data_IF_941403299585
#
_entry.id   IF_941403299585
#
_cell.length_a   1.000
_cell.length_b   1.000
_cell.length_c   1.000
_cell.angle_alpha   90.00
_cell.angle_beta   90.00
_cell.angle_gamma   90.00
#
_symmetry.space_group_name_H-M   'P 1'
#
loop_
_entity.id
_entity.type
_entity.pdbx_description
1 polymer ?
#
# COMPACT_ATOMS: atom_id res chain seq x y z
N UNK A 1 -6.40 -39.71 1.73
CA UNK A 1 -6.48 -38.57 0.79
C UNK A 1 -6.81 -37.21 1.41
N UNK A 2 -8.40 -37.12 2.30
CA UNK A 2 -8.91 -36.53 2.42
C UNK A 2 -7.78 -35.81 3.81
N UNK A 3 -7.09 -36.76 4.81
CA UNK A 3 -6.39 -36.13 5.84
C UNK A 3 -5.19 -35.16 4.96
N UNK A 4 -4.51 -35.22 4.84
CA UNK A 4 -3.52 -34.77 3.66
C UNK A 4 -3.59 -33.42 3.23
N UNK A 5 -4.39 -32.80 2.88
CA UNK A 5 -5.16 -32.05 2.26
C UNK A 5 -5.40 -31.56 3.08
N UNK A 6 -6.30 -31.45 4.53
CA UNK A 6 -6.76 -30.74 5.55
C UNK A 6 -5.27 -30.21 6.30
N UNK A 7 -4.59 -31.40 6.61
CA UNK A 7 -3.30 -31.42 6.92
C UNK A 7 -2.37 -30.12 6.56
N UNK A 8 -2.27 -29.70 5.25
CA UNK A 8 -1.51 -28.91 4.38
C UNK A 8 -2.58 -27.25 4.39
N UNK A 9 -3.33 -27.79 4.26
CA UNK A 9 -4.43 -26.46 4.53
C UNK A 9 -4.32 -25.81 5.84
N UNK A 10 -4.03 -26.96 6.98
CA UNK A 10 -3.97 -26.51 8.55
C UNK A 10 -2.22 -25.85 8.31
N UNK A 11 -1.69 -26.62 8.08
CA UNK A 11 -0.21 -25.79 8.04
C UNK A 11 -0.08 -24.16 6.73
N UNK A 12 -0.43 -23.99 5.99
CA UNK A 12 -0.50 -23.12 5.38
C UNK A 12 -1.59 -21.60 6.19
N UNK A 13 -2.83 -22.27 6.91
CA UNK A 13 -3.62 -21.56 8.27
C UNK A 13 -2.53 -21.25 8.75
N UNK A 14 -1.86 -22.46 9.22
CA UNK A 14 -1.02 -22.00 11.00
C UNK A 14 0.13 -21.01 10.56
N UNK A 15 1.01 -21.19 8.97
CA UNK A 15 2.18 -19.79 8.81
C UNK A 15 1.26 -18.91 8.77
N UNK A 16 -0.31 -18.57 8.18
CA UNK A 16 -0.38 -17.55 7.66
C UNK A 16 -0.97 -16.57 9.15
N UNK A 17 -1.66 -17.23 10.36
CA UNK A 17 -2.07 -17.23 11.28
C UNK A 17 -0.87 -17.15 12.42
N UNK A 18 0.16 -17.87 12.40
CA UNK A 18 1.91 -17.63 12.64
C UNK A 18 2.56 -16.75 12.55
N UNK A 19 2.58 -15.85 11.26
CA UNK A 19 3.37 -14.83 10.70
C UNK A 19 2.59 -13.58 10.70
N UNK A 20 1.28 -14.02 10.70
CA UNK A 20 -0.28 -12.45 11.33
C UNK A 20 0.04 -12.57 13.04
N UNK A 21 -0.02 -13.36 13.38
CA UNK A 21 0.00 -13.34 15.33
C UNK A 21 0.97 -12.86 15.72
N UNK A 22 2.68 -12.67 14.85
CA UNK A 22 4.02 -12.44 15.08
C UNK A 22 4.68 -11.04 14.73
N UNK A 23 3.58 -10.45 13.79
CA UNK A 23 4.17 -9.17 12.75
C UNK A 23 3.17 -8.43 12.99
N UNK A 24 3.02 -7.56 13.97
CA UNK A 24 2.33 -6.20 13.91
C UNK A 24 3.14 -5.31 12.86
N UNK A 25 2.55 -4.36 11.66
CA UNK A 25 3.09 -3.55 11.19
C UNK A 25 3.57 -2.33 11.71
N UNK A 26 2.81 -2.41 13.15
CA UNK A 26 3.45 -1.06 14.24
C UNK A 26 3.81 -1.81 15.31
N UNK A 27 4.65 -1.91 15.81
CA UNK A 27 5.26 -2.37 17.60
C UNK A 27 5.26 -0.48 17.91
N UNK A 28 4.39 -0.92 19.55
CA UNK A 28 3.65 -0.32 20.01
C UNK A 28 4.78 -0.05 21.59
N UNK A 29 5.36 0.83 21.88
CA UNK A 29 6.24 0.75 23.00
C UNK A 29 5.44 1.83 24.32
N UNK A 30 5.00 1.26 25.61
CA UNK A 30 4.64 2.07 26.34
C UNK A 30 5.38 2.66 27.53
N UNK A 31 5.49 3.82 27.34
CA UNK A 31 6.36 3.98 28.60
C UNK A 31 5.64 4.65 29.77
N UNK A 32 5.97 4.19 31.02
CA UNK A 32 4.96 4.39 32.50
C UNK A 32 5.72 5.48 33.07
N UNK A 33 5.72 6.50 33.83
CA UNK A 33 6.04 7.85 34.27
C UNK A 33 5.13 7.46 35.26
N UNK A 34 6.00 8.00 36.66
CA UNK A 34 5.73 8.13 38.01
C UNK A 34 6.02 8.96 38.82
N UNK A 35 5.58 10.26 38.80
CA UNK A 35 5.48 11.76 39.94
C UNK A 35 5.04 11.58 41.25
N UNK A 36 5.77 11.39 42.15
CA UNK A 36 5.51 11.18 43.20
C UNK A 36 5.90 12.87 44.00
N UNK A 37 4.40 13.48 45.05
CA UNK A 37 4.67 14.78 45.15
C UNK A 37 4.26 14.17 46.93
N UNK A 38 5.12 14.70 46.96
CA UNK A 38 5.15 14.42 48.55
C UNK A 38 5.31 15.81 49.69
N UNK A 39 3.97 16.27 50.51
CA UNK A 39 3.79 16.85 51.39
C UNK A 39 3.94 16.65 52.68
N UNK A 40 4.37 17.90 53.65
CA UNK A 40 4.91 17.33 55.12
C UNK A 40 3.96 18.54 55.78
N UNK A 41 3.41 18.70 56.34
CA UNK A 41 3.01 19.48 57.21
C UNK A 41 2.94 19.02 58.74
N UNK A 42 4.12 19.94 59.35
CA UNK A 42 4.26 19.78 60.34
C UNK A 42 3.39 20.92 61.46
N UNK A 43 2.58 20.39 62.41
CA UNK A 43 1.87 21.19 63.11
C UNK A 43 2.49 21.47 64.46
N UNK A 44 2.71 22.22 64.79
CA UNK A 44 3.25 22.34 66.67
C UNK A 44 2.03 23.51 67.50
N UNK A 45 1.75 22.42 68.59
CA UNK A 45 0.78 22.95 69.73
C UNK A 45 1.39 22.50 71.32
N UNK A 46 1.39 24.50 71.50
CA UNK A 46 2.12 24.07 72.85
C UNK A 46 0.85 24.05 73.64
N UNK A 47 0.66 23.10 74.42
CA UNK A 47 -0.71 22.87 75.21
C UNK A 47 0.18 23.75 77.09
N UNK A 48 -0.47 24.86 77.52
CA UNK A 48 -0.35 25.73 78.75
C UNK A 48 -1.59 25.08 79.15
N UNK A 49 -1.03 24.54 80.48
CA UNK A 49 -2.28 23.85 81.41
C UNK A 49 -3.41 25.03 81.88
N UNK A 50 -4.80 24.67 81.72
CA UNK A 50 -5.68 25.73 81.98
C UNK A 50 -5.79 25.73 83.71
N UNK A 51 -5.77 26.18 84.30
CA UNK A 51 -5.87 26.60 85.72
C UNK A 51 -5.56 27.97 86.34
N UNK A 52 -6.15 28.76 87.36
CA UNK A 52 -6.30 29.49 88.03
C UNK A 52 -4.66 30.02 88.81
N UNK A 53 -4.59 30.62 88.29
CA UNK A 53 -2.92 30.66 89.08
C UNK A 53 -2.30 31.16 90.36
N UNK A 54 -1.73 30.52 90.79
CA UNK A 54 -0.79 30.87 91.89
C UNK A 54 0.66 31.76 91.68
N UNK A 55 0.55 32.92 91.84
CA UNK A 55 1.78 33.59 92.00
C UNK A 55 2.83 32.85 92.82
N UNK A 56 3.65 32.42 91.20
CA UNK A 56 5.24 31.89 91.64
C UNK A 56 5.96 30.74 91.40
N UNK A 57 4.67 29.12 90.51
CA UNK A 57 5.64 28.80 90.07
C UNK A 57 5.24 28.15 88.34
N UNK A 58 6.54 28.14 87.87
CA UNK A 58 6.92 28.23 86.46
C UNK A 58 6.84 26.63 86.50
N UNK A 59 5.55 26.39 85.26
CA UNK A 59 5.75 24.70 84.93
C UNK A 59 6.30 24.50 83.49
N UNK A 60 7.30 23.69 83.37
CA UNK A 60 7.36 23.55 82.37
C UNK A 60 6.12 23.37 80.86
N UNK A 61 6.19 24.37 79.98
CA UNK A 61 5.53 24.17 78.68
C UNK A 61 5.63 22.76 78.34
N UNK A 62 4.59 21.78 78.12
CA UNK A 62 4.58 20.28 76.80
C UNK A 62 4.19 20.80 75.59
N UNK A 63 5.13 20.93 74.93
CA UNK A 63 4.88 20.83 72.86
C UNK A 63 4.83 19.10 72.91
N UNK A 64 3.63 19.41 72.11
CA UNK A 64 2.97 18.36 70.91
C UNK A 64 3.43 18.44 69.80
N UNK A 65 4.32 17.95 68.64
CA UNK A 65 4.58 18.09 67.50
C UNK A 65 3.96 16.90 66.81
N UNK A 66 2.94 17.18 65.74
CA UNK A 66 2.08 16.17 64.53
C UNK A 66 2.70 16.74 63.49
N UNK A 67 3.72 15.66 63.00
CA UNK A 67 3.99 15.16 61.62
C UNK A 67 3.28 14.86 60.54
N UNK A 68 1.74 14.90 59.78
CA UNK A 68 1.41 14.67 58.74
C UNK A 68 2.03 14.59 57.54
N UNK A 69 2.48 13.39 57.11
CA UNK A 69 3.05 13.47 55.93
C UNK A 69 1.69 12.64 54.82
N UNK A 70 1.42 13.97 53.57
CA UNK A 70 0.92 12.93 51.88
C UNK A 70 1.67 12.95 51.06
N UNK A 71 1.51 11.48 50.60
CA UNK A 71 2.26 10.67 49.30
C UNK A 71 1.35 10.51 48.78
N UNK A 72 1.26 11.08 47.87
CA UNK A 72 0.41 11.20 46.49
C UNK A 72 1.34 11.22 45.46
N UNK A 73 0.73 9.38 44.62
CA UNK A 73 1.36 9.06 43.37
C UNK A 73 0.52 9.25 42.01
N UNK A 74 1.07 9.91 41.16
CA UNK A 74 0.78 10.57 39.79
C UNK A 74 1.25 9.24 38.54
N UNK A 75 0.54 8.47 38.25
CA UNK A 75 1.17 7.98 37.13
C UNK A 75 0.63 7.76 35.70
N UNK A 76 1.33 8.61 34.67
CA UNK A 76 1.13 8.96 33.22
C UNK A 76 1.69 7.46 32.90
N UNK A 77 0.71 7.09 31.39
CA UNK A 77 1.25 5.90 30.38
C UNK A 77 1.07 6.99 29.32
N UNK A 78 2.22 6.95 28.11
CA UNK A 78 2.67 7.32 26.80
C UNK A 78 2.91 6.20 25.78
N UNK A 79 2.31 5.97 25.27
CA UNK A 79 2.36 5.53 23.90
C UNK A 79 2.83 6.31 22.73
N UNK A 80 4.18 5.02 22.43
CA UNK A 80 5.13 5.32 21.08
C UNK A 80 4.64 4.17 19.87
N UNK A 81 4.23 4.56 18.69
CA UNK A 81 4.35 4.14 17.64
C UNK A 81 5.59 3.68 16.54
N UNK A 82 6.19 2.95 16.42
CA UNK A 82 7.32 2.66 15.43
C UNK A 82 6.90 1.93 14.33
N UNK A 83 7.59 2.09 13.36
CA UNK A 83 7.18 0.95 12.51
C UNK A 83 8.23 -0.90 12.63
N UNK A 84 7.46 -1.32 12.18
CA UNK A 84 7.90 -2.68 12.55
C UNK A 84 7.73 -3.39 10.76
N UNK A 85 8.29 -2.78 10.16
CA UNK A 85 8.74 -3.52 9.38
C UNK A 85 9.72 -2.70 8.56
N UNK A 86 10.49 -3.83 7.85
CA UNK A 86 11.21 -2.76 6.58
C UNK A 86 10.87 -2.91 4.95
N UNK A 87 10.17 -3.33 4.72
CA UNK A 87 8.98 -3.61 3.52
C UNK A 87 7.87 -3.59 3.99
N UNK A 88 6.94 -2.63 3.31
CA UNK A 88 5.54 -2.99 3.23
C UNK A 88 4.42 -2.59 1.82
N UNK A 89 4.17 -3.67 1.07
CA UNK A 89 4.02 -3.27 -0.32
C UNK A 89 2.43 -4.20 -0.48
N UNK A 90 1.64 -3.00 -1.06
CA UNK A 90 0.26 -3.70 -1.94
C UNK A 90 0.49 -4.63 -3.18
N UNK A 91 1.32 -3.86 -3.96
CA UNK A 91 1.61 -4.81 -5.43
C UNK A 91 2.87 -4.50 -5.80
N UNK A 92 3.27 -5.28 -6.73
CA UNK A 92 4.38 -5.06 -7.63
C UNK A 92 4.15 -6.17 -8.81
N UNK A 93 4.62 -5.61 -10.24
CA UNK A 93 4.46 -5.95 -11.57
C UNK A 93 6.05 -5.50 -11.92
N UNK A 94 6.11 -6.63 -12.68
CA UNK A 94 7.36 -6.64 -13.24
C UNK A 94 7.24 -7.51 -14.88
N UNK A 95 7.75 -6.87 -15.69
CA UNK A 95 7.47 -7.29 -16.93
C UNK A 95 9.14 -7.88 -17.69
N UNK A 96 8.77 -9.32 -18.00
CA UNK A 96 10.07 -10.03 -18.06
C UNK A 96 10.57 -10.53 -19.70
N UNK A 97 11.73 -10.50 -19.85
CA UNK A 97 12.32 -10.19 -20.99
C UNK A 97 13.35 -11.49 -20.82
N UNK A 98 13.72 -12.51 -21.98
CA UNK A 98 14.04 -13.62 -22.30
C UNK A 98 14.18 -14.74 -21.17
N UNK A 99 12.22 -14.48 -20.66
CA UNK A 99 11.90 -15.64 -19.93
C UNK A 99 11.78 -16.92 -20.79
N UNK A 100 10.87 -16.64 -21.56
CA UNK A 100 11.01 -17.29 -22.96
C UNK A 100 11.11 -17.21 -24.07
N UNK A 101 11.39 -18.03 -25.66
CA UNK A 101 11.74 -17.64 -26.85
C UNK A 101 10.48 -17.40 -27.36
N UNK A 102 9.37 -18.44 -27.25
CA UNK A 102 8.41 -18.81 -27.79
C UNK A 102 7.00 -18.48 -26.83
N UNK A 103 6.10 -18.60 -27.33
CA UNK A 103 4.71 -18.19 -26.77
C UNK A 103 4.66 -17.13 -25.66
N UNK A 104 5.00 -15.85 -26.13
CA UNK A 104 5.14 -15.01 -25.31
C UNK A 104 3.76 -14.34 -24.63
N UNK A 105 3.93 -13.80 -23.66
CA UNK A 105 2.09 -13.33 -23.34
C UNK A 105 1.94 -11.75 -23.62
N UNK A 106 3.41 -11.19 -23.64
CA UNK A 106 2.98 -9.84 -24.04
C UNK A 106 2.64 -8.50 -22.91
N UNK A 107 2.93 -8.73 -21.94
CA UNK A 107 2.25 -8.16 -20.49
C UNK A 107 3.16 -6.54 -20.62
N UNK A 108 3.59 -6.11 -21.58
CA UNK A 108 4.39 -4.84 -21.44
C UNK A 108 5.52 -4.17 -20.21
N UNK A 109 5.49 -3.02 -20.46
CA UNK A 109 6.71 -2.47 -19.31
C UNK A 109 6.10 -2.39 -18.18
N UNK A 110 6.76 -2.79 -17.37
CA UNK A 110 6.17 -3.33 -15.48
C UNK A 110 5.11 -4.61 -15.53
N UNK A 111 5.18 -5.13 -16.87
CA UNK A 111 4.00 -6.17 -16.60
C UNK A 111 2.92 -6.23 -16.45
N UNK A 112 2.36 -4.67 -16.07
CA UNK A 112 0.75 -4.28 -16.28
C UNK A 112 0.45 -3.83 -17.51
N UNK A 113 0.96 -4.27 -18.50
CA UNK A 113 -0.35 -3.55 -19.71
C UNK A 113 -0.40 -5.15 -20.88
N UNK A 114 -1.44 -6.07 -19.92
CA UNK A 114 -1.29 -7.06 -20.70
C UNK A 114 -2.25 -7.42 -22.18
N UNK A 115 -2.01 -7.27 -23.03
CA UNK A 115 -3.64 -7.33 -24.15
C UNK A 115 -4.47 -8.05 -23.83
N UNK A 116 -5.77 -7.25 -23.64
CA UNK A 116 -7.22 -7.95 -22.86
C UNK A 116 -7.87 -8.80 -24.17
N UNK A 117 -7.57 -8.34 -25.08
CA UNK A 117 -7.84 -9.18 -26.12
C UNK A 117 -7.78 -10.67 -26.31
N UNK A 118 -6.24 -10.59 -25.89
CA UNK A 118 -5.24 -12.01 -25.83
C UNK A 118 -5.61 -12.79 -24.43
N UNK A 119 -5.98 -12.28 -23.44
CA UNK A 119 -6.27 -12.70 -22.21
C UNK A 119 -7.44 -14.03 -21.69
N UNK A 120 -7.40 -14.78 -22.77
CA UNK A 120 -8.43 -16.44 -23.12
C UNK A 120 -7.38 -17.27 -22.75
N UNK A 121 -8.75 -18.45 -22.46
CA UNK A 121 -7.79 -19.58 -21.54
C UNK A 121 -7.13 -20.21 -22.85
N UNK A 122 -7.27 -19.78 -24.56
CA UNK A 122 -7.16 -20.50 -25.24
C UNK A 122 -5.83 -19.44 -26.16
N UNK A 123 -5.16 -18.53 -25.29
CA UNK A 123 -4.25 -17.95 -25.75
C UNK A 123 -3.19 -18.64 -25.42
N UNK A 124 -2.32 -18.99 -26.44
CA UNK A 124 -1.10 -19.88 -25.87
C UNK A 124 0.12 -18.80 -26.14
N UNK A 125 0.21 -17.61 -26.60
CA UNK A 125 1.55 -16.16 -27.00
C UNK A 125 1.78 -16.27 -27.80
N UNK A 126 2.33 -15.05 -28.43
CA UNK A 126 2.99 -14.69 -29.55
C UNK A 126 4.34 -14.71 -29.94
N UNK A 127 5.10 -14.80 -30.77
CA UNK A 127 6.44 -14.98 -30.70
C UNK A 127 7.46 -12.90 -30.80
N UNK A 128 6.21 -11.87 -30.97
CA UNK A 128 6.45 -10.68 -31.62
C UNK A 128 6.52 -9.60 -30.34
N UNK A 129 6.45 -10.00 -29.29
CA UNK A 129 6.35 -9.63 -27.80
C UNK A 129 7.99 -9.49 -27.39
N UNK A 130 8.55 -8.29 -27.04
CA UNK A 130 8.98 -7.82 -26.21
C UNK A 130 9.69 -8.69 -24.67
N UNK A 131 8.38 -8.34 -23.89
CA UNK A 131 8.34 -8.77 -22.85
C UNK A 131 7.68 -10.18 -23.11
N UNK A 132 7.97 -11.32 -22.57
CA UNK A 132 7.62 -12.86 -22.50
C UNK A 132 6.68 -13.05 -21.92
N UNK A 133 6.98 -12.41 -20.63
CA UNK A 133 5.52 -12.82 -19.41
C UNK A 133 5.83 -11.90 -18.07
N UNK A 134 5.67 -12.06 -16.45
CA UNK A 134 5.46 -11.22 -15.80
C UNK A 134 5.68 -11.89 -14.69
N UNK A 135 6.44 -10.96 -14.11
CA UNK A 135 6.17 -11.72 -12.07
C UNK A 135 5.22 -10.63 -11.62
N UNK A 136 4.38 -10.99 -10.22
CA UNK A 136 3.57 -9.96 -9.92
C UNK A 136 3.49 -10.56 -8.68
N UNK A 137 3.47 -9.50 -7.73
CA UNK A 137 3.15 -10.16 -6.16
C UNK A 137 2.47 -8.95 -5.17
N UNK A 138 1.35 -9.77 -4.78
CA UNK A 138 0.67 -9.07 -3.81
C UNK A 138 0.65 -9.23 -2.40
N UNK A 139 0.37 -8.02 -1.49
CA UNK A 139 0.78 -8.20 -0.12
C UNK A 139 2.28 -8.64 0.32
N UNK A 140 2.97 -7.55 0.25
CA UNK A 140 4.43 -7.98 0.30
C UNK A 140 4.62 -7.20 1.57
N UNK A 141 5.38 -8.47 2.23
CA UNK A 141 5.86 -7.76 3.97
C UNK A 141 7.08 -8.04 3.88
N UNK A 142 8.22 -7.52 4.80
CA UNK A 142 9.32 -8.11 5.01
C UNK A 142 9.94 -7.38 6.42
N UNK A 143 10.32 -8.55 7.39
CA UNK A 143 10.78 -7.37 8.72
C UNK A 143 12.34 -7.79 8.37
N UNK A 144 12.98 -7.04 9.62
CA UNK A 144 14.57 -7.60 9.88
C UNK A 144 14.43 -8.48 10.29
N UNK A 145 15.61 -9.66 9.90
CA UNK A 145 16.32 -11.09 9.95
C UNK A 145 17.24 -10.59 11.20
N UNK A 146 16.76 -10.63 12.03
CA UNK A 146 17.88 -10.69 13.33
C UNK A 146 19.27 -12.09 13.77
N UNK A 147 19.33 -12.53 12.03
CA UNK A 147 20.50 -13.18 12.45
C UNK A 147 21.71 -12.54 12.27
N UNK A 148 22.46 -13.25 12.66
CA UNK A 148 24.05 -13.08 12.40
C UNK A 148 24.47 -11.69 12.82
N UNK A 149 24.32 -11.76 14.65
CA UNK A 149 24.19 -10.72 15.59
C UNK A 149 23.71 -9.28 15.00
N UNK A 150 22.53 -9.25 14.42
CA UNK A 150 21.71 -8.15 13.65
C UNK A 150 22.15 -7.26 13.01
N UNK A 151 23.34 -8.21 11.87
CA UNK A 151 23.94 -7.54 10.94
C UNK A 151 23.04 -6.95 9.82
N UNK A 152 23.05 -5.68 9.68
CA UNK A 152 22.53 -4.31 8.89
C UNK A 152 21.89 -5.15 7.64
N UNK A 153 21.05 -4.80 6.84
CA UNK A 153 20.22 -5.04 5.36
C UNK A 153 19.61 -6.21 5.51
N UNK A 154 20.29 -7.30 6.41
CA UNK A 154 19.51 -8.37 5.95
C UNK A 154 17.55 -8.37 6.41
N UNK A 155 17.23 -8.82 5.39
CA UNK A 155 15.33 -9.50 5.60
C UNK A 155 15.01 -10.11 5.73
N UNK A 156 13.64 -10.79 5.84
CA UNK A 156 13.16 -12.11 5.80
C UNK A 156 11.39 -11.78 5.63
N UNK A 157 11.21 -12.11 4.55
CA UNK A 157 9.88 -11.72 3.86
C UNK A 157 9.06 -12.87 3.30
N UNK A 158 7.66 -12.17 2.91
CA UNK A 158 6.73 -12.89 2.30
C UNK A 158 6.15 -12.00 1.38
N UNK A 159 5.33 -12.82 0.45
CA UNK A 159 3.76 -11.81 -0.32
C UNK A 159 2.40 -12.80 -0.21
N UNK A 160 2.06 -12.49 0.02
CA UNK A 160 0.26 -12.93 0.15
C UNK A 160 0.18 -14.09 -1.02
N UNK A 161 0.66 -13.69 -2.09
CA UNK A 161 0.91 -14.37 -3.66
C UNK A 161 1.75 -13.79 -4.41
N UNK A 162 2.45 -14.71 -4.90
CA UNK A 162 3.09 -14.64 -6.42
C UNK A 162 2.99 -15.13 -7.25
N UNK A 163 3.21 -14.83 -8.62
CA UNK A 163 3.04 -15.32 -9.62
C UNK A 163 4.29 -15.33 -10.34
N UNK A 164 5.15 -16.10 -11.41
CA UNK A 164 6.24 -15.87 -12.36
C UNK A 164 5.77 -16.72 -13.25
N UNK A 165 5.39 -15.98 -14.47
CA UNK A 165 4.86 -16.43 -15.80
C UNK A 165 6.11 -16.34 -16.58
N UNK A 166 6.74 -17.33 -17.12
CA UNK A 166 7.83 -17.25 -17.83
C UNK A 166 7.20 -16.80 -19.44
N UNK A 167 6.13 -16.76 -19.70
CA UNK A 167 5.56 -17.62 -21.36
C UNK A 167 3.90 -17.41 -20.75
N UNK A 168 3.03 -17.16 -21.66
CA UNK A 168 1.64 -17.22 -22.13
C UNK A 168 1.21 -18.85 -21.44
N UNK A 169 2.35 -19.88 -21.51
CA UNK A 169 1.93 -21.26 -20.91
C UNK A 169 1.34 -20.95 -19.49
N UNK A 170 0.43 -21.46 -19.54
CA UNK A 170 -0.45 -21.83 -17.61
C UNK A 170 0.22 -22.40 -16.70
N UNK A 171 1.11 -23.77 -17.87
CA UNK A 171 1.09 -25.17 -17.10
C UNK A 171 2.72 -24.68 -16.73
N UNK A 172 3.39 -23.68 -17.06
CA UNK A 172 4.98 -23.40 -16.90
C UNK A 172 4.83 -22.25 -15.90
N UNK A 173 3.63 -21.63 -15.64
CA UNK A 173 3.80 -20.68 -14.34
C UNK A 173 3.80 -21.11 -12.91
N UNK A 174 4.61 -20.03 -12.13
CA UNK A 174 4.97 -20.69 -11.45
C UNK A 174 3.90 -20.06 -9.67
N UNK A 175 3.04 -20.33 -9.34
CA UNK A 175 2.21 -19.47 -8.31
C UNK A 175 2.82 -20.25 -7.10
N UNK A 176 3.07 -19.20 -5.88
CA UNK A 176 2.84 -19.84 -4.51
C UNK A 176 1.95 -18.70 -3.72
N UNK A 177 1.76 -19.16 -2.83
CA UNK A 177 1.01 -18.69 -1.30
C UNK A 177 1.86 -17.95 -0.24
N UNK A 178 2.31 -17.37 0.30
CA UNK A 178 3.11 -17.58 1.35
C UNK A 178 4.42 -17.44 0.67
N UNK A 179 5.02 -17.18 -0.26
CA UNK A 179 6.38 -17.64 -0.77
C UNK A 179 7.41 -16.90 0.52
N UNK A 180 8.75 -17.54 0.75
CA UNK A 180 9.53 -17.26 1.54
C UNK A 180 10.60 -16.01 0.88
N UNK A 181 10.99 -15.06 1.53
CA UNK A 181 12.39 -14.59 0.79
C UNK A 181 13.53 -14.03 2.16
N UNK A 182 14.34 -14.57 1.42
CA UNK A 182 15.62 -13.95 2.45
C UNK A 182 16.55 -12.98 1.62
N UNK A 183 16.52 -11.54 1.73
CA UNK A 183 17.10 -10.89 1.12
C UNK A 183 18.32 -9.75 1.92
N UNK A 184 18.57 -9.42 1.23
CA UNK A 184 19.99 -8.65 1.63
C UNK A 184 20.01 -7.15 1.24
N UNK A 185 19.94 -6.09 1.47
CA UNK A 185 19.95 -4.54 1.09
C UNK A 185 21.16 -4.40 1.07
N UNK A 186 21.65 -3.51 -0.32
CA UNK A 186 22.92 -2.70 -0.17
C UNK A 186 22.12 -1.13 -0.64
N UNK A 187 22.17 -0.70 0.34
CA UNK A 187 21.65 1.10 -0.14
C UNK A 187 22.91 2.07 -0.92
N UNK A 188 22.86 2.03 -1.53
CA UNK A 188 24.04 3.00 -2.71
C UNK A 188 23.98 4.43 -2.28
N UNK A 189 22.33 4.88 -1.98
CA UNK A 189 21.94 6.00 -1.65
C UNK A 189 20.94 6.01 -0.08
N UNK A 190 21.09 6.50 0.95
CA UNK A 190 20.79 6.65 2.28
C UNK A 190 19.50 7.19 2.41
N UNK A 191 19.06 8.00 1.42
CA UNK A 191 17.89 8.97 1.81
C UNK A 191 16.97 9.42 0.67
N UNK A 192 15.79 9.27 0.78
CA UNK A 192 14.71 9.34 -0.27
C UNK A 192 15.02 10.36 -1.43
N UNK A 193 14.88 9.31 -2.90
CA UNK A 193 14.39 7.77 -3.34
C UNK A 193 15.71 7.41 -3.08
N UNK A 194 15.73 6.02 -2.13
CA UNK A 194 16.40 5.30 -1.39
C UNK A 194 16.94 4.62 -3.14
N UNK A 195 17.97 4.41 -3.53
CA UNK A 195 18.30 3.64 -4.46
C UNK A 195 19.32 2.37 -3.36
N UNK A 196 18.56 0.82 -3.62
CA UNK A 196 18.68 -0.33 -3.14
C UNK A 196 19.70 -1.18 -3.97
N UNK A 197 20.45 -2.27 -3.80
CA UNK A 197 21.26 -3.55 -4.41
C UNK A 197 20.27 -4.51 -3.63
N UNK A 198 19.68 -5.58 -4.28
CA UNK A 198 18.77 -6.66 -3.12
C UNK A 198 19.37 -7.55 -4.03
N UNK A 199 20.18 -8.78 -3.62
CA UNK A 199 20.02 -9.81 -4.06
C UNK A 199 18.85 -10.39 -2.88
N UNK A 200 18.13 -11.71 -3.50
CA UNK A 200 17.55 -12.21 -2.54
C UNK A 200 17.23 -13.73 -3.17
N UNK A 201 16.80 -14.55 -2.35
CA UNK A 201 16.34 -16.03 -2.56
C UNK A 201 14.61 -16.10 -2.06
N UNK A 202 14.59 -16.99 -2.93
CA UNK A 202 12.71 -16.76 -2.81
C UNK A 202 12.70 -18.60 -2.92
N UNK A 203 11.70 -18.88 -1.60
CA UNK A 203 10.93 -19.95 -2.25
C UNK A 203 9.82 -20.48 -1.80
N UNK A 204 9.17 -20.56 -3.15
CA UNK A 204 7.57 -21.08 -3.13
C UNK A 204 7.21 -22.45 -2.78
N UNK A 205 6.32 -22.67 -1.75
CA UNK A 205 6.42 -24.13 -1.28
C UNK A 205 4.71 -24.76 -1.68
N UNK A 206 3.87 -24.21 -2.04
CA UNK A 206 2.86 -24.48 -2.51
C UNK A 206 1.77 -22.84 -3.34
N UNK A 207 0.99 -23.44 -4.19
CA UNK A 207 1.05 -24.87 -5.13
C UNK A 207 2.23 -25.14 -5.70
N UNK A 208 2.81 -24.29 -6.64
CA UNK A 208 4.34 -24.52 -6.86
C UNK A 208 5.04 -24.90 -6.08
N UNK A 209 6.48 -25.90 -5.98
CA UNK A 209 7.14 -25.47 -5.35
C UNK A 209 8.72 -25.14 -6.30
N UNK A 210 8.86 -24.15 -5.83
CA UNK A 210 10.50 -23.08 -6.40
C UNK A 210 11.32 -22.85 -5.94
N UNK A 211 12.39 -22.48 -6.67
CA UNK A 211 13.28 -21.52 -5.94
C UNK A 211 14.04 -20.75 -6.89
N UNK A 212 13.91 -19.40 -5.96
CA UNK A 212 13.96 -18.00 -7.26
C UNK A 212 15.34 -17.38 -6.25
N UNK A 213 16.50 -17.78 -6.98
CA UNK A 213 17.58 -16.81 -7.05
C UNK A 213 17.60 -15.54 -7.91
N UNK A 214 17.52 -14.44 -7.19
CA UNK A 214 17.36 -13.20 -7.63
C UNK A 214 17.75 -11.98 -7.30
N UNK A 215 18.31 -10.92 -8.28
CA UNK A 215 18.92 -9.40 -7.35
C UNK A 215 17.99 -8.47 -8.27
N UNK A 216 17.84 -7.51 -7.47
CA UNK A 216 17.26 -6.12 -7.97
C UNK A 216 17.88 -5.08 -7.28
N UNK A 217 17.69 -4.04 -8.56
CA UNK A 217 18.60 -2.72 -8.49
C UNK A 217 16.65 -1.88 -8.30
N UNK A 218 16.51 -0.83 -7.13
CA UNK A 218 15.56 -0.34 -6.51
C UNK A 218 15.56 1.23 -6.51
N UNK A 219 14.76 1.58 -6.94
CA UNK A 219 14.36 3.12 -6.97
C UNK A 219 13.64 3.62 -6.07
N UNK A 220 12.91 4.10 -4.86
CA UNK A 220 11.99 4.45 -4.24
C UNK A 220 12.36 4.44 -2.56
N UNK A 221 11.40 4.60 -2.16
CA UNK A 221 9.81 4.60 -1.84
C UNK A 221 9.23 6.28 -1.95
N UNK A 222 8.65 6.47 -2.87
CA UNK A 222 8.50 7.79 -3.53
C UNK A 222 7.26 7.93 -3.20
N UNK A 223 6.59 8.10 -2.00
CA UNK A 223 5.16 8.21 -1.61
C UNK A 223 4.75 6.78 -1.67
N UNK A 224 5.44 5.31 -1.77
CA UNK A 224 5.47 4.53 -2.18
C UNK A 224 4.95 3.72 -3.40
N UNK A 225 5.69 4.63 -4.37
CA UNK A 225 6.15 4.02 -5.79
C UNK A 225 7.62 3.69 -5.98
N UNK A 226 7.43 2.52 -6.40
CA UNK A 226 9.21 2.01 -6.70
C UNK A 226 8.91 1.76 -8.04
N UNK A 227 10.57 1.74 -8.72
CA UNK A 227 10.81 1.52 -10.10
C UNK A 227 12.07 0.40 -9.73
N UNK A 228 11.93 -0.70 -10.07
CA UNK A 228 13.10 -1.84 -10.83
C UNK A 228 13.29 -2.31 -11.26
N UNK A 229 14.77 -3.01 -11.51
CA UNK A 229 14.96 -3.77 -12.46
C UNK A 229 15.45 -5.19 -11.69
N UNK A 230 15.12 -6.04 -12.07
CA UNK A 230 15.17 -7.61 -11.37
C UNK A 230 16.23 -8.32 -12.71
N UNK A 231 17.09 -9.59 -12.21
CA UNK A 231 17.85 -10.33 -13.07
C UNK A 231 17.91 -11.61 -12.22
N UNK A 232 17.51 -12.54 -12.43
CA UNK A 232 16.88 -13.91 -11.68
C UNK A 232 17.08 -15.08 -12.43
N UNK A 233 17.08 -16.41 -12.25
CA UNK A 233 16.88 -17.43 -12.54
C UNK A 233 15.60 -18.12 -11.75
N UNK A 234 14.32 -18.93 -12.09
CA UNK A 234 13.43 -19.42 -11.04
C UNK A 234 13.43 -20.98 -11.70
N UNK A 235 13.85 -21.77 -10.95
CA UNK A 235 13.46 -23.44 -11.14
C UNK A 235 12.20 -23.91 -9.93
N UNK A 236 11.53 -24.45 -10.96
CA UNK A 236 10.02 -24.84 -10.12
C UNK A 236 9.69 -26.50 -10.72
N UNK A 237 9.01 -26.87 -9.91
CA UNK A 237 8.08 -28.07 -9.92
C UNK A 237 6.30 -27.76 -9.96
N UNK A 238 5.64 -27.98 -10.94
CA UNK A 238 4.20 -28.23 -10.90
C UNK A 238 3.46 -29.32 -11.16
N UNK A 239 3.01 -29.65 -9.78
CA UNK A 239 2.42 -31.16 -9.67
C UNK A 239 1.29 -31.33 -10.34
N UNK A 240 1.25 -31.98 -11.04
CA UNK A 240 -0.52 -33.00 -11.82
C UNK A 240 -1.71 -32.22 -10.21
N UNK A 241 -1.74 -31.85 -8.94
CA UNK A 241 -2.60 -31.18 -8.74
C UNK A 241 -2.59 -29.77 -8.24
N UNK A 242 -1.27 -29.37 -8.86
CA UNK A 242 -1.85 -27.41 -8.58
C UNK A 242 -2.19 -26.94 -9.37
N UNK A 243 -2.92 -25.89 -9.48
CA UNK A 243 -3.78 -25.37 -10.22
C UNK A 243 -3.71 -25.16 -11.77
N UNK A 244 -2.39 -25.10 -12.20
CA UNK A 244 -2.08 -24.81 -13.12
C UNK A 244 -2.05 -26.28 -14.16
N UNK A 245 -1.82 -27.27 -13.40
CA UNK A 245 -2.32 -28.27 -14.37
C UNK A 245 -3.52 -29.26 -14.55
N UNK A 246 -3.71 -29.26 -12.88
CA UNK A 246 -5.15 -29.75 -12.79
C UNK A 246 -6.80 -29.33 -13.44
N UNK A 247 -7.16 -29.95 -14.65
CA UNK A 247 -7.78 -29.88 -15.23
C UNK A 247 -8.07 -28.56 -16.81
N UNK A 248 -6.19 -28.44 -16.43
CA UNK A 248 -5.63 -28.01 -18.18
C UNK A 248 -5.98 -28.77 -19.38
N UNK A 249 -6.70 -28.33 -20.64
CA UNK A 249 -6.54 -28.77 -21.89
C UNK A 249 -5.45 -29.28 -22.44
N UNK A 250 -4.13 -28.82 -22.12
CA UNK A 250 -2.70 -28.73 -22.83
C UNK A 250 -1.95 -29.70 -22.20
N UNK A 251 -1.83 -29.73 -20.91
CA UNK A 251 -1.15 -31.01 -20.19
C UNK A 251 -1.95 -31.14 -19.03
N UNK A 252 -1.95 -32.98 -18.60
CA UNK A 252 -2.49 -33.37 -17.47
C UNK A 252 -1.21 -33.99 -16.92
N UNK A 253 0.18 -33.98 -17.21
CA UNK A 253 1.71 -34.42 -16.30
C UNK A 253 1.85 -33.08 -15.69
N UNK A 254 2.95 -33.61 -14.83
CA UNK A 254 3.67 -32.66 -13.62
C UNK A 254 4.72 -31.53 -14.52
N UNK A 255 4.72 -30.41 -14.45
CA UNK A 255 5.63 -29.88 -15.31
C UNK A 255 7.38 -29.08 -14.96
N UNK A 256 8.25 -29.38 -15.07
CA UNK A 256 9.12 -28.84 -14.17
C UNK A 256 10.10 -27.41 -15.07
N UNK A 257 9.23 -26.07 -14.92
CA UNK A 257 9.73 -24.79 -15.69
C UNK A 257 11.32 -24.44 -15.14
N UNK A 258 12.10 -24.41 -15.78
CA UNK A 258 13.56 -23.74 -15.43
C UNK A 258 13.81 -22.36 -16.54
N UNK A 259 13.82 -21.13 -15.93
CA UNK A 259 14.00 -20.08 -17.25
C UNK A 259 14.98 -18.91 -15.85
N UNK A 260 15.73 -18.23 -16.99
CA UNK A 260 16.67 -16.83 -16.33
C UNK A 260 15.24 -15.86 -16.81
N UNK A 261 15.56 -15.05 -16.32
CA UNK A 261 14.84 -13.45 -16.72
C UNK A 261 15.14 -12.74 -16.26
N UNK A 262 15.58 -11.59 -17.03
CA UNK A 262 15.63 -9.71 -17.02
C UNK A 262 14.35 -9.04 -16.89
N UNK A 263 14.09 -8.29 -16.12
CA UNK A 263 12.86 -7.55 -15.93
C UNK A 263 12.48 -6.44 -15.47
N UNK A 264 11.81 -5.78 -15.79
CA UNK A 264 11.77 -3.55 -15.10
C UNK A 264 10.40 -3.98 -14.95
N UNK A 265 10.21 -3.37 -13.65
CA UNK A 265 9.18 -3.41 -12.87
C UNK A 265 8.74 -2.07 -12.00
N UNK A 266 7.52 -2.21 -11.74
CA UNK A 266 7.18 -1.37 -10.83
C UNK A 266 6.16 -1.56 -9.53
N UNK A 267 6.49 -0.93 -8.25
CA UNK A 267 5.76 -1.20 -7.15
C UNK A 267 4.72 -0.05 -6.92
N UNK A 268 3.61 -0.24 -6.41
CA UNK A 268 2.66 0.71 -5.96
C UNK A 268 2.10 0.13 -4.46
N UNK A 269 2.27 1.52 -3.49
CA UNK A 269 2.19 1.33 -2.16
C UNK A 269 2.80 0.62 -1.11
N UNK A 270 4.25 0.94 -1.79
CA UNK A 270 5.12 -0.32 -1.35
C UNK A 270 6.25 0.79 -1.03
N UNK A 271 6.22 0.69 0.50
CA UNK A 271 7.02 1.44 1.54
C UNK A 271 8.12 0.64 1.43
N UNK A 272 9.45 1.61 1.61
CA UNK A 272 10.58 1.09 2.17
C UNK A 272 11.51 1.47 3.22
N UNK A 273 11.81 1.23 4.42
CA UNK A 273 12.39 1.49 5.68
C UNK A 273 13.71 0.56 5.77
N UNK A 274 14.78 1.79 6.29
CA UNK A 274 16.12 1.18 6.64
C UNK A 274 16.32 0.44 7.78
N UNK A 275 17.02 -0.53 8.44
CA UNK A 275 16.56 -0.72 10.06
C UNK A 275 17.15 0.52 11.07
N UNK A 276 17.59 1.38 11.01
CA UNK A 276 17.79 2.84 12.18
C UNK A 276 16.29 3.43 11.32
N UNK A 277 15.43 3.42 10.36
CA UNK A 277 14.39 4.04 10.58
C UNK A 277 13.42 3.22 11.83
N UNK A 278 13.49 2.08 11.63
CA UNK A 278 12.35 1.15 12.35
C UNK A 278 12.84 1.50 13.85
N UNK A 279 13.49 1.89 14.38
CA UNK A 279 13.24 2.99 15.68
C UNK A 279 13.45 4.35 15.83
N UNK A 280 12.92 4.74 14.69
CA UNK A 280 12.10 6.46 14.64
C UNK A 280 10.33 6.41 14.62
N UNK A 281 9.82 7.09 15.71
CA UNK A 281 8.69 7.13 15.53
C UNK A 281 7.94 7.65 14.41
N UNK A 282 6.57 6.76 14.24
CA UNK A 282 5.70 7.20 13.40
C UNK A 282 5.12 8.74 12.63
N UNK A 283 5.23 9.63 13.93
CA UNK A 283 5.15 11.26 13.91
C UNK A 283 6.67 11.90 13.27
N UNK A 284 7.52 11.41 13.25
CA UNK A 284 9.04 12.05 12.83
C UNK A 284 9.59 11.39 11.42
N UNK A 285 8.86 10.52 10.87
CA UNK A 285 9.11 9.75 9.90
C UNK A 285 8.81 11.18 8.77
N UNK A 286 9.91 10.72 8.07
CA UNK A 286 9.90 12.02 6.25
C UNK A 286 8.88 11.42 4.93
N UNK A 287 8.38 12.49 4.70
CA UNK A 287 7.18 11.34 4.00
C UNK A 287 7.45 12.47 2.49
N UNK A 288 7.31 11.97 1.64
CA UNK A 288 7.54 12.70 0.03
C UNK A 288 6.53 13.16 -0.49
N UNK A 289 5.16 12.98 -0.27
CA UNK A 289 3.73 12.58 -0.98
C UNK A 289 2.76 13.54 -0.14
N UNK A 290 1.83 14.07 -0.95
CA UNK A 290 0.84 14.52 -0.42
C UNK A 290 -0.35 14.28 -0.06
N UNK A 291 -0.40 13.07 -0.31
CA UNK A 291 -1.50 11.84 -0.87
C UNK A 291 -1.21 10.71 -0.72
N UNK A 292 -1.51 9.29 0.05
CA UNK A 292 -1.27 8.08 -0.14
C UNK A 292 -2.60 7.70 0.40
N UNK A 293 -3.13 6.67 -0.79
CA UNK A 293 -4.49 6.46 -0.22
C UNK A 293 -4.33 4.43 -0.99
N UNK A 294 -5.29 3.73 -0.75
CA UNK A 294 -6.12 2.78 -1.56
C UNK A 294 -6.82 2.84 -2.21
N UNK A 295 -8.32 3.38 -1.70
CA UNK A 295 -9.66 3.33 -2.58
C UNK A 295 -9.50 4.30 -2.55
N UNK A 296 -10.13 5.13 -3.61
CA UNK A 296 -10.96 6.66 -3.63
C UNK A 296 -12.53 6.06 -4.53
N UNK A 297 -13.18 6.53 -3.93
CA UNK A 297 -14.52 6.00 -4.69
C UNK A 297 -15.71 7.23 -4.90
N UNK A 298 -16.13 7.53 -6.05
CA UNK A 298 -16.89 8.76 -6.40
C UNK A 298 -18.17 8.33 -7.31
N UNK A 299 -19.60 8.80 -6.42
CA UNK A 299 -20.67 8.98 -7.53
C UNK A 299 -20.31 9.82 -8.71
N UNK A 300 -20.58 9.99 -10.03
CA UNK A 300 -20.42 11.00 -10.78
C UNK A 300 -22.15 11.53 -11.02
N UNK A 301 -22.46 12.65 -11.22
CA UNK A 301 -23.38 13.60 -12.05
C UNK A 301 -22.61 13.87 -13.25
N UNK A 302 -23.26 13.42 -14.45
CA UNK A 302 -22.51 13.72 -15.40
C UNK A 302 -23.03 14.35 -16.70
N UNK A 303 -22.98 15.26 -17.62
CA UNK A 303 -23.20 14.99 -19.07
C UNK A 303 -23.97 14.18 -20.07
N UNK A 304 -23.51 13.20 -19.33
CA UNK A 304 -23.69 11.93 -20.43
C UNK A 304 -25.61 11.97 -20.50
N UNK A 305 -25.69 11.07 -22.22
CA UNK A 305 -27.05 10.85 -22.21
C UNK A 305 -27.74 9.89 -21.09
N UNK A 306 -26.96 8.47 -21.45
CA UNK A 306 -27.94 7.32 -20.90
C UNK A 306 -27.23 7.27 -19.39
N UNK A 307 -27.87 7.33 -18.27
CA UNK A 307 -27.21 6.40 -16.26
C UNK A 307 -26.80 4.90 -16.78
N UNK A 308 -25.58 4.70 -16.39
CA UNK A 308 -24.87 3.74 -16.23
C UNK A 308 -25.25 2.89 -15.40
N UNK A 309 -26.34 2.96 -14.21
CA UNK A 309 -27.19 2.29 -13.38
C UNK A 309 -28.60 2.33 -13.85
N UNK A 310 -29.26 2.86 -14.93
CA UNK A 310 -30.36 1.97 -15.91
C UNK A 310 -30.39 1.35 -17.13
N UNK A 311 -31.33 0.51 -16.88
CA UNK A 311 -31.65 0.09 -18.35
C UNK A 311 -31.28 0.44 -19.78
N UNK A 312 -30.49 -0.20 -20.38
CA UNK A 312 -30.83 0.49 -22.22
C UNK A 312 -32.17 0.99 -22.20
N UNK A 313 -32.65 2.32 -22.62
CA UNK A 313 -33.53 2.76 -23.11
C UNK A 313 -34.22 3.90 -22.64
N UNK A 314 -34.43 3.17 -20.77
CA UNK A 314 -35.03 3.90 -20.12
C UNK A 314 -35.22 5.63 -19.93
N UNK A 315 -36.20 6.08 -20.29
CA UNK A 315 -35.94 7.70 -20.19
C UNK A 315 -36.44 7.73 -18.72
N UNK A 316 -35.76 7.48 -17.86
CA UNK A 316 -35.56 7.79 -16.24
C UNK A 316 -34.44 8.49 -16.25
N UNK A 317 -35.11 9.73 -15.21
CA UNK A 317 -33.94 10.72 -15.38
C UNK A 317 -32.88 10.17 -14.06
N UNK A 318 -31.89 9.90 -14.08
CA UNK A 318 -31.00 9.17 -12.99
C UNK A 318 -30.14 10.63 -12.82
N UNK A 319 -30.08 11.34 -11.65
CA UNK A 319 -29.11 12.15 -10.81
C UNK A 319 -27.61 11.71 -10.67
N UNK A 320 -27.25 10.52 -10.13
CA UNK A 320 -25.99 9.97 -10.49
C UNK A 320 -25.85 8.70 -12.08
N UNK A 321 -25.13 9.45 -12.85
CA UNK A 321 -25.09 8.82 -14.09
C UNK A 321 -23.90 7.84 -14.41
N UNK A 322 -22.80 8.40 -12.89
CA UNK A 322 -21.65 7.22 -13.73
C UNK A 322 -20.79 6.97 -12.26
N UNK A 323 -19.69 6.69 -12.04
CA UNK A 323 -19.08 6.38 -10.85
C UNK A 323 -17.49 6.20 -11.30
N UNK A 324 -16.47 6.96 -10.32
CA UNK A 324 -14.95 6.62 -10.55
C UNK A 324 -14.79 5.75 -9.40
N UNK A 325 -13.70 4.81 -9.78
CA UNK A 325 -12.66 4.16 -8.33
C UNK A 325 -11.40 4.03 -8.99
N UNK A 326 -10.82 4.90 -8.03
CA UNK A 326 -9.01 4.85 -8.04
C UNK A 326 -8.55 3.79 -7.10
N UNK A 327 -7.51 2.80 -7.69
CA UNK A 327 -7.10 1.91 -7.00
C UNK A 327 -5.45 2.12 -6.26
N UNK A 328 -5.03 2.26 -5.07
CA UNK A 328 -3.80 2.24 -4.56
C UNK A 328 -3.14 3.96 -5.64
N UNK A 329 -3.58 4.70 -5.19
CA UNK A 329 -3.41 6.49 -5.43
C UNK A 329 -2.19 6.82 -4.99
N UNK A 330 -1.16 7.75 -5.24
CA UNK A 330 -0.45 8.27 -4.81
C UNK A 330 0.16 9.72 -5.21
N UNK A 331 -0.08 11.01 -4.69
CA UNK A 331 0.85 12.12 -5.00
C UNK A 331 2.26 12.64 -4.74
N UNK A 332 2.90 12.24 -5.32
CA UNK A 332 4.17 12.65 -5.08
C UNK A 332 4.32 14.26 -5.27
N UNK A 333 5.14 14.63 -4.24
CA UNK A 333 5.68 16.50 -3.51
C UNK A 333 6.32 16.17 -4.63
N UNK A 334 6.10 17.44 -5.78
CA UNK A 334 7.70 18.11 -6.95
C UNK A 334 8.30 19.08 -6.16
N UNK A 335 9.55 18.97 -5.44
CA UNK A 335 10.66 19.73 -4.77
C UNK A 335 11.35 21.40 -5.61
N UNK A 336 10.23 21.65 -6.39
CA UNK A 336 10.40 22.69 -7.21
C UNK A 336 9.09 23.34 -7.51
N UNK A 337 9.16 25.18 -7.59
CA UNK A 337 7.85 26.27 -7.71
C UNK A 337 7.39 26.13 -6.55
N UNK A 338 7.46 26.46 -5.47
CA UNK A 338 7.20 26.32 -4.48
C UNK A 338 6.14 25.28 -3.53
N UNK A 339 7.03 24.23 -3.87
CA UNK A 339 6.60 23.14 -3.42
C UNK A 339 5.27 22.09 -3.56
N UNK A 340 3.93 23.37 -3.94
CA UNK A 340 2.65 22.56 -4.10
C UNK A 340 2.44 21.95 -5.22
N UNK A 341 3.47 22.09 -6.43
CA UNK A 341 3.10 21.18 -7.31
C UNK A 341 3.36 20.06 -7.07
N UNK A 342 2.31 18.45 -7.80
CA UNK A 342 2.74 17.23 -7.11
C UNK A 342 2.73 16.62 -8.64
N UNK A 343 3.01 15.56 -9.15
CA UNK A 343 2.84 14.04 -9.71
C UNK A 343 2.29 13.22 -9.22
N UNK A 344 1.47 12.73 -9.33
CA UNK A 344 0.63 11.63 -8.67
C UNK A 344 -0.03 10.43 -9.98
N UNK A 345 -0.37 9.17 -9.60
CA UNK A 345 -0.57 8.27 -10.08
C UNK A 345 -1.27 7.43 -8.89
N UNK A 346 -1.57 5.93 -9.93
CA UNK A 346 -2.78 5.10 -9.33
C UNK A 346 -2.53 3.66 -10.29
N UNK A 347 -2.50 2.66 -8.97
CA UNK A 347 -2.47 1.08 -10.14
C UNK A 347 -3.32 1.63 -11.22
N UNK A 348 -5.00 1.86 -10.98
CA UNK A 348 -5.98 1.76 -11.62
C UNK A 348 -6.78 2.65 -11.11
N UNK A 349 -7.18 3.29 -12.28
CA UNK A 349 -8.42 4.28 -11.99
C UNK A 349 -9.44 3.64 -13.25
N UNK A 350 -10.67 3.27 -12.65
CA UNK A 350 -11.69 2.89 -13.68
C UNK A 350 -13.10 4.25 -13.18
N UNK A 351 -13.43 4.64 -14.49
CA UNK A 351 -14.00 5.80 -14.49
C UNK A 351 -15.18 5.63 -15.42
N UNK A 352 -16.16 5.90 -15.26
CA UNK A 352 -17.96 5.82 -16.23
C UNK A 352 -18.72 6.92 -15.90
N UNK A 353 -18.31 7.51 -17.10
CA UNK A 353 -19.49 8.85 -17.10
C UNK A 353 -20.89 8.58 -17.30
N UNK A 354 -21.27 7.45 -17.84
CA UNK A 354 -22.41 7.21 -18.32
C UNK A 354 -22.94 5.43 -19.34
N UNK A 355 -23.28 5.26 -19.68
CA UNK A 355 -23.83 3.43 -20.35
C UNK A 355 -22.82 4.18 -21.58
N UNK A 356 -22.07 3.29 -21.52
CA UNK A 356 -21.12 2.55 -22.85
C UNK A 356 -20.09 3.85 -23.40
N UNK A 357 -19.84 5.30 -21.75
CA UNK A 357 -18.82 5.83 -21.80
C UNK A 357 -18.10 6.05 -20.72
N UNK A 358 -17.06 4.45 -20.86
CA UNK A 358 -16.31 4.25 -19.66
C UNK A 358 -14.51 4.11 -20.17
N UNK A 359 -14.10 4.49 -19.17
CA UNK A 359 -12.31 4.65 -19.56
C UNK A 359 -11.82 4.14 -18.28
N UNK A 360 -10.61 2.85 -18.60
CA UNK A 360 -9.89 2.69 -17.95
C UNK A 360 -8.39 2.75 -17.79
N UNK A 361 -7.81 3.20 -16.95
CA UNK A 361 -6.33 3.35 -16.80
C UNK A 361 -5.51 2.55 -15.82
N UNK A 362 -4.48 1.86 -16.20
CA UNK A 362 -3.71 1.35 -15.42
C UNK A 362 -2.14 2.35 -15.04
N UNK A 363 -1.80 2.71 -13.90
CA UNK A 363 -0.62 3.87 -14.02
C UNK A 363 -1.01 5.01 -14.98
N UNK A 364 -2.50 5.70 -14.67
CA UNK A 364 -2.57 7.10 -15.33
C UNK A 364 -1.24 8.18 -15.22
N UNK A 365 -1.06 8.80 -15.32
CA UNK A 365 0.16 10.40 -14.97
C UNK A 365 -1.00 11.26 -14.79
N UNK A 366 -0.60 11.98 -13.34
CA UNK A 366 -1.59 13.11 -13.23
C UNK A 366 -0.26 14.22 -12.67
N UNK A 367 -0.51 15.30 -13.35
CA UNK A 367 0.29 16.50 -12.83
C UNK A 367 -0.60 17.75 -12.21
N UNK A 368 -0.55 18.16 -11.17
CA UNK A 368 -1.17 18.65 -10.28
C UNK A 368 -0.78 20.23 -9.53
N UNK A 369 -1.45 20.77 -8.79
CA UNK A 369 -1.12 21.67 -7.62
C UNK A 369 -2.01 21.41 -6.34
N UNK A 370 -1.56 21.53 -5.58
CA UNK A 370 -1.95 21.06 -4.05
C UNK A 370 -2.27 22.57 -3.16
N UNK A 371 -2.89 22.67 -2.89
CA UNK A 371 -3.63 24.12 -2.35
C UNK A 371 -4.70 23.59 -1.26
N UNK A 372 -3.73 24.11 0.39
CA UNK A 372 -4.45 24.03 1.15
C UNK A 372 -5.18 25.25 1.71
N UNK A 373 -6.66 24.57 1.56
CA UNK A 373 -7.97 26.07 1.79
C UNK A 373 -8.47 26.01 3.44
N UNK A 374 -8.32 25.34 4.32
CA UNK A 374 -8.47 25.60 5.16
C UNK A 374 -7.16 24.65 5.76
N UNK A 375 -6.29 25.23 7.07
CA UNK A 375 -5.03 24.12 7.73
C UNK A 375 -6.01 23.43 8.02
N UNK A 376 -5.28 22.15 8.07
CA UNK A 376 -5.27 20.34 8.68
C UNK A 376 -6.77 19.94 8.46
N UNK A 377 -7.09 20.61 7.74
CA UNK A 377 -8.72 20.26 7.31
C UNK A 377 -8.99 19.99 5.71
N UNK A 378 -8.76 21.03 5.37
CA UNK A 378 -9.63 21.67 3.92
C UNK A 378 -8.34 21.69 2.57
N UNK A 379 -8.73 20.68 1.73
CA UNK A 379 -7.59 20.94 0.22
C UNK A 379 -8.23 20.68 -0.91
N UNK A 380 -7.64 21.70 -1.59
CA UNK A 380 -7.87 21.24 -2.93
C UNK A 380 -6.82 20.81 -4.18
N UNK A 381 -6.96 20.05 -4.93
CA UNK A 381 -6.45 19.60 -5.84
C UNK A 381 -6.66 19.63 -7.46
N UNK A 382 -6.51 21.03 -8.30
CA UNK A 382 -6.47 21.15 -9.57
C UNK A 382 -5.54 19.69 -10.57
N UNK A 383 -5.77 19.35 -11.22
CA UNK A 383 -4.55 18.10 -11.55
C UNK A 383 -5.82 17.60 -13.44
N UNK A 384 -4.41 17.45 -13.91
CA UNK A 384 -4.47 16.90 -15.08
C UNK A 384 -4.06 15.65 -15.42
N UNK A 385 -5.04 14.66 -15.59
CA UNK A 385 -4.64 13.32 -15.69
C UNK A 385 -4.92 12.29 -16.93
N UNK A 386 -3.58 12.00 -17.44
CA UNK A 386 -3.49 11.10 -18.49
C UNK A 386 -3.75 9.91 -18.35
N UNK A 387 -4.52 8.97 -19.18
CA UNK A 387 -4.64 7.68 -19.22
C UNK A 387 -4.10 7.56 -20.85
N UNK A 388 -3.52 6.47 -20.72
CA UNK A 388 -2.76 5.52 -21.92
C UNK A 388 -3.18 4.06 -22.16
N UNK A 389 -3.27 3.58 -21.15
CA UNK A 389 -3.69 2.19 -21.37
C UNK A 389 -4.42 2.02 -20.01
N UNK A 390 -5.38 0.85 -20.35
CA UNK A 390 -5.91 -0.18 -21.52
C UNK A 390 -6.87 1.20 -22.37
N UNK A 391 -7.18 2.43 -22.17
CA UNK A 391 -7.91 3.38 -22.33
C UNK A 391 -7.23 4.66 -22.49
N UNK A 392 -7.28 5.51 -23.88
CA UNK A 392 -6.43 6.60 -23.75
C UNK A 392 -7.61 7.84 -23.54
N UNK A 393 -7.08 8.88 -22.51
CA UNK A 393 -7.90 9.97 -22.07
C UNK A 393 -7.12 11.12 -21.64
N UNK A 394 -7.53 12.61 -21.90
CA UNK A 394 -7.62 13.14 -20.91
C UNK A 394 -8.64 13.51 -19.68
N UNK A 395 -8.21 13.85 -18.20
CA UNK A 395 -9.09 14.21 -17.52
C UNK A 395 -8.73 15.53 -16.82
N UNK A 396 -9.58 16.65 -16.85
CA UNK A 396 -9.47 18.12 -16.05
C UNK A 396 -10.20 18.14 -14.67
N UNK A 397 -9.07 17.83 -13.79
CA UNK A 397 -10.09 17.17 -12.66
C UNK A 397 -9.44 18.70 -11.46
N UNK A 398 -10.46 18.49 -10.76
CA UNK A 398 -10.39 20.00 -9.54
C UNK A 398 -10.91 18.54 -7.73
N UNK A 399 -10.17 18.19 -7.20
CA UNK A 399 -10.66 17.43 -5.96
C UNK A 399 -10.64 18.33 -5.28
N UNK A 400 -11.76 18.60 -4.36
CA UNK A 400 -11.87 19.21 -2.83
C UNK A 400 -11.91 18.00 -1.63
N UNK A 401 -10.90 18.15 -0.85
CA UNK A 401 -10.78 16.87 0.02
C UNK A 401 -10.99 17.52 1.62
N UNK A 402 -11.47 16.82 2.47
CA UNK A 402 -12.27 17.12 3.81
C UNK A 402 -11.64 16.11 4.04
N UNK A 403 -10.25 15.87 5.30
CA UNK A 403 -10.25 14.87 5.79
C UNK A 403 -10.77 14.84 7.32
N UNK A 404 -11.24 13.35 7.17
CA UNK A 404 -12.48 13.92 8.47
C UNK A 404 -11.33 12.60 9.86
N UNK A 405 -10.90 12.06 9.37
CA UNK A 405 -9.54 11.09 9.95
C UNK A 405 -8.79 10.91 9.08
N UNK A 406 -7.28 10.39 9.67
CA UNK A 406 -5.98 9.88 8.88
C UNK A 406 -6.04 8.33 7.74
N UNK A 407 -7.25 7.88 8.16
CA UNK A 407 -7.60 6.95 7.21
C UNK A 407 -8.90 7.48 6.26
N UNK A 408 -9.31 8.04 6.35
CA UNK A 408 -10.91 8.06 5.99
C UNK A 408 -10.96 10.12 5.60
N UNK A 409 -11.57 9.85 4.16
CA UNK A 409 -11.48 11.33 3.60
C UNK A 409 -12.43 11.21 3.27
N UNK A 410 -13.53 12.59 2.91
CA UNK A 410 -14.94 13.03 2.50
C UNK A 410 -13.97 13.83 1.38
N UNK A 411 -14.32 13.54 -0.23
CA UNK A 411 -14.21 14.83 -1.21
C UNK A 411 -15.28 15.07 -2.86
N UNK A 412 -14.77 16.30 -2.63
CA UNK A 412 -15.86 16.42 -4.16
C UNK A 412 -15.26 16.82 -5.16
N UNK A 413 -15.60 15.95 -6.47
CA UNK A 413 -14.88 16.02 -7.57
C UNK A 413 -15.66 16.70 -8.64
N UNK A 414 -15.16 17.86 -9.16
CA UNK A 414 -15.52 18.45 -10.46
C UNK A 414 -14.68 18.31 -11.55
N UNK A 415 -14.72 17.90 -13.03
CA UNK A 415 -14.46 18.19 -14.36
C UNK A 415 -14.84 18.12 -15.81
N UNK A 416 -13.85 17.80 -16.38
CA UNK A 416 -14.10 17.61 -17.86
C UNK A 416 -12.92 16.18 -18.54
N UNK A 417 -13.43 15.06 -18.59
CA UNK A 417 -12.89 14.00 -19.37
C UNK A 417 -12.74 14.23 -21.20
N UNK A 418 -12.08 13.45 -21.81
CA UNK A 418 -12.49 12.99 -23.31
C UNK A 418 -11.16 11.62 -23.46
N UNK A 419 -11.96 11.36 -23.54
CA UNK A 419 -11.79 9.82 -24.09
C UNK A 419 -11.64 9.51 -25.77
N UNK A 420 -10.10 9.48 -26.26
CA UNK A 420 -10.31 9.35 -27.76
C UNK A 420 -9.74 7.92 -27.91
N UNK A 421 -9.36 6.90 -27.10
CA UNK A 421 -9.38 5.42 -27.73
C UNK A 421 -9.16 4.51 -26.66
N UNK A 422 -10.48 3.29 -27.41
CA UNK A 422 -11.28 2.96 -26.56
C UNK A 422 -10.81 1.37 -27.14
N UNK A 423 -9.74 0.46 -26.08
CA UNK A 423 -9.82 -1.16 -25.92
C UNK A 423 -10.78 -1.41 -25.53
N UNK A 424 -11.16 -2.66 -26.12
CA UNK A 424 -11.99 -3.26 -25.97
C UNK A 424 -11.76 -3.96 -24.27
N UNK A 425 -12.15 -3.90 -23.58
CA UNK A 425 -12.19 -4.67 -22.25
C UNK A 425 -13.10 -6.02 -22.61
N UNK A 426 -11.70 -7.20 -22.21
CA UNK A 426 -12.45 -8.46 -23.28
C UNK A 426 -14.07 -8.70 -22.94
N UNK A 427 -14.64 -9.37 -23.52
CA UNK A 427 -16.13 -10.04 -23.63
C UNK A 427 -17.02 -9.82 -22.50
N UNK A 428 -16.08 -9.76 -21.45
CA UNK A 428 -17.21 -9.75 -20.33
C UNK A 428 -17.83 -8.84 -19.55
N UNK A 429 -16.86 -7.42 -19.81
CA UNK A 429 -16.99 -5.89 -19.18
C UNK A 429 -18.01 -5.14 -20.84
N UNK A 430 -17.97 -5.33 -22.00
CA UNK A 430 -18.45 -5.46 -22.97
C UNK A 430 -20.09 -5.82 -22.53
N UNK A 431 -20.04 -6.98 -22.46
CA UNK A 431 -21.94 -7.34 -22.24
C UNK A 431 -22.03 -7.09 -20.55
N UNK A 432 -21.58 -6.23 -19.62
CA UNK A 432 -22.11 -5.72 -18.78
C UNK A 432 -22.02 -4.46 -18.68
N UNK A 433 -21.54 -3.12 -19.30
CA UNK A 433 -21.20 -1.67 -19.67
C UNK A 433 -21.56 -1.69 -21.38
N UNK A 434 -21.64 -2.27 -22.40
CA UNK A 434 -20.99 -2.24 -24.04
C UNK A 434 -19.46 -2.19 -24.32
N UNK A 435 -19.73 -2.29 -25.36
CA UNK A 435 -18.04 -1.76 -25.84
C UNK A 435 -18.31 -0.28 -25.57
N UNK A 436 -17.19 0.90 -24.76
CA UNK A 436 -16.70 2.27 -24.62
C UNK A 436 -16.84 2.57 -26.22
N UNK A 437 -17.51 4.03 -25.94
CA UNK A 437 -17.76 4.93 -27.17
C UNK A 437 -16.97 5.67 -26.87
N UNK A 438 -16.35 6.57 -28.08
CA UNK A 438 -15.35 7.83 -27.37
C UNK A 438 -16.22 8.78 -27.05
N UNK A 439 -15.97 9.36 -26.05
CA UNK A 439 -16.81 10.40 -25.43
C UNK A 439 -16.40 11.86 -24.81
N UNK A 440 -16.90 12.49 -24.45
CA UNK A 440 -16.55 13.91 -23.52
C UNK A 440 -17.53 14.22 -22.92
N UNK A 441 -17.13 14.70 -21.45
CA UNK A 441 -18.42 15.03 -20.66
C UNK A 441 -17.98 15.81 -19.55
N UNK A 442 -18.24 16.79 -19.43
CA UNK A 442 -18.43 17.03 -18.12
C UNK A 442 -19.19 16.39 -16.70
N UNK A 443 -18.54 16.50 -15.61
CA UNK A 443 -19.27 15.81 -14.40
C UNK A 443 -18.79 16.50 -13.10
N UNK A 444 -19.62 16.22 -12.03
CA UNK A 444 -19.55 16.28 -10.68
C UNK A 444 -19.50 14.97 -9.76
N UNK A 445 -18.99 15.09 -8.79
CA UNK A 445 -19.09 13.88 -8.09
C UNK A 445 -18.81 14.10 -6.54
N UNK A 446 -19.32 12.86 -5.88
CA UNK A 446 -19.21 13.13 -4.41
C UNK A 446 -18.61 11.56 -4.35
N UNK A 447 -17.61 11.70 -3.46
CA UNK A 447 -17.28 10.48 -3.24
C UNK A 447 -16.12 10.50 -1.45
N UNK A 448 -15.61 9.15 -0.85
CA UNK A 448 -15.33 8.73 0.22
C UNK A 448 -14.03 8.00 -0.69
N UNK A 449 -12.69 8.69 0.37
CA UNK A 449 -11.41 7.88 -0.11
C UNK A 449 -10.83 6.83 1.90
N UNK A 450 -10.85 5.95 1.42
CA UNK A 450 -10.75 4.56 2.05
C UNK A 450 -9.05 4.28 2.21
N UNK A 451 -8.47 4.63 3.78
CA UNK A 451 -7.24 4.17 4.18
C UNK A 451 -6.42 5.12 2.72
N UNK A 452 -6.68 6.50 3.40
CA UNK A 452 -6.07 7.50 2.67
C UNK A 452 -5.26 8.59 3.23
N UNK A 453 -4.00 8.83 3.55
CA UNK A 453 -3.93 9.28 4.22
C UNK A 453 -3.14 10.60 3.39
N UNK A 454 -3.80 12.31 4.03
CA UNK A 454 -3.06 13.31 3.08
C UNK A 454 -2.06 13.72 4.39
N UNK A 455 -0.78 14.32 3.53
CA UNK A 455 0.35 14.49 4.64
C UNK A 455 -0.02 16.07 5.01
N UNK A 456 0.64 16.70 5.81
CA UNK A 456 0.67 18.14 6.15
C UNK A 456 2.18 19.16 5.57
N UNK A 457 2.03 20.23 5.37
CA UNK A 457 3.42 20.39 4.51
C UNK A 457 4.25 20.28 5.56
N UNK A 458 4.12 20.43 7.11
CA UNK A 458 5.18 19.99 7.90
C UNK A 458 5.87 18.30 7.80
N UNK A 459 5.00 17.48 7.42
CA UNK A 459 4.89 16.23 7.42
C UNK A 459 5.96 15.76 6.31
N UNK A 460 6.05 16.63 5.17
CA UNK A 460 7.06 16.38 4.17
C UNK A 460 8.71 16.50 4.30
N UNK A 461 9.17 15.98 3.69
CA UNK A 461 10.67 16.33 3.96
C UNK A 461 11.27 17.36 3.48
N UNK A 462 10.49 18.16 2.27
CA UNK A 462 10.85 19.45 1.58
C UNK A 462 10.78 20.58 2.56
N UNK A 463 9.92 20.20 3.40
CA UNK A 463 9.50 21.72 3.91
C UNK A 463 10.27 21.53 5.43
N UNK A 464 11.55 20.32 5.42
CA UNK A 464 12.47 20.43 7.26
C UNK A 464 13.66 21.24 6.86
#
# INVERSE_FOLDING_TARGET
MKNIKNTLLYLILGTLVGLASCTTLTRVEKDSFSDILRDTVVTEKNINHPGNRDNGTVYPSSKVTTITNEIDLLNYEKEREYPNFIRAGLFEGVGLIGSSSTNKLGVGLFGVFPDFEKLSNDYRGENSSLFAGGLYRVGIFEWRLRWFRDAHGWSIGTSMVEFILPSAKGEEMLFAVAPIYVRKRFFLRDAIPYITFTPSLGIGLYPSTYLNLSGSLDIGSIGGINFRTYLGIAMGYNSKLSPQIKGNDFTSEAQTPIFPYFGIGVSVLDFINKAEETEIEWKEHEHSSWDVGLVQFSMLMSAAKNSAFNDRGSDEASTFKGLQIKVANASISLPFLNLNFFAGTSLMNFMVTGLDEYAISVLPIRFGYWQVLIDDELSAEPSIELGYYPSSYINLNNKVNLRVSDKLNVHFNFGYINCFDNSNLGDNIAIAYGNSLTFSNFYIGFGVSFMDRIFFPQELRYNR
#
